data_IF_439374782752
#
_entry.id   IF_439374782752
#
_cell.length_a   1.000
_cell.length_b   1.000
_cell.length_c   1.000
_cell.angle_alpha   90.00
_cell.angle_beta   90.00
_cell.angle_gamma   90.00
#
_symmetry.space_group_name_H-M   'P 1'
#
loop_
_entity.id
_entity.type
_entity.pdbx_description
1 polymer ?
#
# COMPACT_ATOMS: atom_id res chain seq x y z
N UNK A 1 6.78 -0.27 13.88
CA UNK A 1 5.80 0.87 13.73
C UNK A 1 4.29 0.20 13.54
N UNK A 2 4.15 -0.87 12.66
CA UNK A 2 2.72 -1.37 12.98
C UNK A 2 2.21 -1.65 14.25
N UNK A 3 3.40 -2.07 15.08
CA UNK A 3 3.24 -2.07 16.78
C UNK A 3 2.92 -0.65 17.59
N UNK A 4 3.80 0.11 16.73
CA UNK A 4 3.94 1.59 17.69
C UNK A 4 2.22 2.38 17.11
N UNK A 5 2.05 2.25 16.07
CA UNK A 5 0.51 2.77 15.63
C UNK A 5 -0.68 1.82 16.19
N UNK A 6 -0.75 0.29 16.67
CA UNK A 6 -1.46 -0.02 17.54
C UNK A 6 -1.62 0.31 19.02
N UNK A 7 -0.89 0.96 19.41
CA UNK A 7 -0.86 2.04 21.03
C UNK A 7 -1.64 2.38 20.80
N UNK A 8 -2.30 3.49 19.54
CA UNK A 8 -3.36 4.17 18.86
C UNK A 8 -2.78 6.07 19.22
N UNK A 9 -1.19 6.09 19.13
CA UNK A 9 -0.45 7.00 19.35
C UNK A 9 -0.30 7.47 17.74
N UNK A 10 0.16 8.81 17.56
CA UNK A 10 0.48 8.72 15.78
C UNK A 10 1.82 9.04 15.64
N UNK A 11 2.38 8.86 14.50
CA UNK A 11 3.58 8.13 14.52
C UNK A 11 4.00 8.91 13.69
N UNK A 12 5.52 9.32 13.81
CA UNK A 12 6.48 9.76 12.82
C UNK A 12 7.49 9.03 12.57
N UNK A 13 7.65 8.72 11.34
CA UNK A 13 8.77 7.50 10.97
C UNK A 13 9.34 8.33 9.29
N UNK A 14 10.25 7.60 9.17
CA UNK A 14 10.97 7.53 8.30
C UNK A 14 10.44 6.84 7.07
N UNK A 15 10.86 7.59 5.72
CA UNK A 15 10.23 6.60 4.43
C UNK A 15 11.14 5.68 3.79
N UNK A 16 10.64 4.36 4.60
CA UNK A 16 11.26 3.25 4.32
C UNK A 16 10.38 2.00 4.21
N UNK A 17 10.70 1.15 3.58
CA UNK A 17 9.39 0.38 3.28
C UNK A 17 8.16 0.14 3.13
N UNK A 18 7.52 -0.07 3.93
CA UNK A 18 5.94 -0.11 4.31
C UNK A 18 5.66 1.04 4.98
N UNK A 19 6.28 1.75 5.15
CA UNK A 19 5.84 2.94 6.34
C UNK A 19 4.74 3.82 5.58
N UNK A 20 4.62 4.01 4.51
CA UNK A 20 3.32 5.11 4.21
C UNK A 20 2.01 4.06 4.12
N UNK A 21 2.21 2.97 3.74
CA UNK A 21 1.04 2.33 4.07
C UNK A 21 0.08 2.21 5.32
N UNK A 22 1.19 2.18 6.53
CA UNK A 22 1.12 1.68 7.97
C UNK A 22 0.15 2.98 8.02
N UNK A 23 1.15 4.41 7.70
CA UNK A 23 0.17 5.48 8.31
C UNK A 23 -0.71 6.27 7.24
N UNK A 24 -1.07 5.47 5.99
CA UNK A 24 -1.89 6.19 4.99
C UNK A 24 -3.30 5.77 5.12
N UNK A 25 -4.45 6.37 5.13
CA UNK A 25 -5.86 5.60 5.00
C UNK A 25 -5.41 4.94 3.44
N UNK A 26 -5.91 3.79 3.62
CA UNK A 26 -5.84 2.98 1.67
C UNK A 26 -7.18 3.42 1.32
N UNK A 27 -8.26 3.77 1.23
CA UNK A 27 -9.42 3.96 0.97
C UNK A 27 -9.23 5.54 0.21
N UNK A 28 -8.74 6.82 1.11
CA UNK A 28 -8.56 8.01 0.79
C UNK A 28 -7.35 8.19 0.30
N UNK A 29 -6.08 7.58 0.82
CA UNK A 29 -5.13 8.07 0.72
C UNK A 29 -4.63 9.16 1.41
N UNK A 30 -5.39 9.66 2.51
CA UNK A 30 -4.68 10.63 3.21
C UNK A 30 -3.81 10.16 4.62
N UNK A 31 -3.03 11.01 4.68
CA UNK A 31 -2.10 10.47 5.84
C UNK A 31 -2.60 10.95 7.15
N UNK A 32 -2.60 9.89 8.23
CA UNK A 32 -3.14 10.62 9.91
C UNK A 32 -1.95 10.11 10.78
N UNK A 33 -0.57 10.45 9.83
CA UNK A 33 0.61 10.19 10.78
C UNK A 33 1.63 11.04 9.72
N UNK A 34 2.62 11.13 10.26
CA UNK A 34 3.55 12.17 9.43
C UNK A 34 5.23 10.71 9.04
N UNK A 35 5.55 10.60 7.52
CA UNK A 35 6.65 10.09 6.65
C UNK A 35 7.48 11.18 6.29
N UNK A 36 8.78 11.31 6.62
CA UNK A 36 10.08 12.03 6.37
C UNK A 36 10.80 11.30 5.82
N UNK A 37 11.79 11.88 5.07
CA UNK A 37 12.87 11.53 4.28
C UNK A 37 14.00 10.75 5.02
N UNK A 38 14.68 9.58 4.92
CA UNK A 38 15.74 9.59 5.76
C UNK A 38 16.96 10.64 6.03
N UNK A 39 17.42 10.84 6.68
CA UNK A 39 18.73 11.51 7.23
C UNK A 39 18.32 13.26 7.21
N UNK A 40 17.21 13.52 7.73
CA UNK A 40 16.65 14.75 7.70
C UNK A 40 16.46 15.18 9.35
N UNK A 41 17.06 15.01 9.81
CA UNK A 41 17.08 15.18 11.45
C UNK A 41 15.94 16.39 11.48
N UNK A 42 15.60 17.98 10.53
CA UNK A 42 15.01 19.16 11.11
C UNK A 42 13.73 18.66 10.50
N UNK A 43 13.60 18.04 9.26
CA UNK A 43 12.06 17.43 9.08
C UNK A 43 11.56 17.08 9.70
N UNK A 44 12.31 15.89 10.13
CA UNK A 44 11.93 14.67 11.81
C UNK A 44 11.32 15.27 12.85
N UNK A 45 12.16 16.35 13.20
CA UNK A 45 11.86 17.25 14.48
C UNK A 45 10.82 18.10 14.48
N UNK A 46 10.25 18.64 13.07
CA UNK A 46 9.17 19.39 12.56
C UNK A 46 7.99 18.35 12.36
N UNK A 47 8.16 17.47 11.99
CA UNK A 47 6.82 16.53 11.72
C UNK A 47 6.21 16.19 12.86
N UNK A 48 7.37 15.83 14.11
CA UNK A 48 7.01 15.40 15.45
C UNK A 48 6.09 16.55 16.19
N UNK A 49 6.40 17.97 16.07
CA UNK A 49 5.84 18.81 16.47
C UNK A 49 4.38 19.30 15.65
N UNK A 50 4.55 19.38 14.82
CA UNK A 50 3.40 19.55 14.05
C UNK A 50 2.29 18.70 14.29
N UNK A 51 2.62 16.98 14.52
CA UNK A 51 1.88 16.07 14.82
C UNK A 51 1.54 16.27 16.25
N UNK A 52 2.32 16.88 17.13
CA UNK A 52 1.75 16.93 18.39
C UNK A 52 0.91 17.62 18.69
N UNK A 53 1.24 19.70 17.53
CA UNK A 53 0.49 20.24 17.95
C UNK A 53 -0.78 20.44 16.82
N UNK A 54 -0.96 19.30 16.10
CA UNK A 54 -1.90 19.15 15.12
C UNK A 54 -1.79 20.52 13.76
N UNK A 55 -0.32 20.76 13.77
CA UNK A 55 -0.51 22.14 12.82
C UNK A 55 -0.55 21.78 10.91
N UNK A 56 -0.31 22.25 10.33
CA UNK A 56 -0.08 21.83 9.06
C UNK A 56 -1.29 21.00 8.40
N UNK A 57 -0.86 19.75 7.88
CA UNK A 57 -2.02 18.99 6.97
C UNK A 57 -2.96 18.48 8.27
N UNK A 58 -2.35 18.39 9.68
CA UNK A 58 -3.59 17.72 10.37
C UNK A 58 -4.23 18.91 11.40
N UNK A 59 -4.24 20.30 10.78
CA UNK A 59 -5.18 21.21 11.52
C UNK A 59 -6.09 20.89 11.51
N UNK A 60 -6.86 19.60 10.33
CA UNK A 60 -8.27 19.53 9.88
C UNK A 60 -8.31 18.54 10.96
N UNK A 61 -7.72 17.82 11.80
CA UNK A 61 -8.25 17.13 13.08
C UNK A 61 -8.42 17.70 14.33
N UNK A 62 -7.78 19.34 14.18
CA UNK A 62 -7.95 19.77 15.65
C UNK A 62 -9.34 20.41 16.24
N UNK A 63 -10.26 20.30 15.25
CA UNK A 63 -11.81 21.16 15.38
C UNK A 63 -11.33 22.25 16.20
N UNK A 64 -10.77 23.26 15.80
CA UNK A 64 -10.35 24.57 15.55
C UNK A 64 -11.53 25.19 15.37
N UNK A 65 -12.15 26.51 15.89
CA UNK A 65 -13.36 27.47 15.48
C UNK A 65 -13.02 28.07 14.30
N UNK A 66 -13.97 27.93 13.53
CA UNK A 66 -14.26 28.40 12.53
C UNK A 66 -13.46 30.54 12.31
N UNK A 67 -12.07 30.25 11.18
CA UNK A 67 -11.33 31.52 11.30
C UNK A 67 -9.88 30.94 12.01
N UNK A 68 -9.84 30.61 12.69
CA UNK A 68 -9.19 30.59 14.09
C UNK A 68 -7.70 29.22 13.06
N UNK A 69 -6.92 30.60 12.99
CA UNK A 69 -5.40 29.61 11.89
C UNK A 69 -4.67 29.45 13.46
N UNK A 70 -3.97 27.56 12.89
CA UNK A 70 -3.22 26.97 12.99
C UNK A 70 -1.89 28.32 13.36
N UNK A 71 -0.81 27.89 14.86
CA UNK A 71 0.76 28.16 14.81
C UNK A 71 1.45 27.69 13.28
N UNK A 72 2.03 28.73 12.69
CA UNK A 72 2.97 28.19 11.90
C UNK A 72 4.48 27.77 12.41
N UNK A 73 4.84 26.95 12.45
CA UNK A 73 6.41 26.73 12.86
C UNK A 73 7.03 27.27 11.86
N UNK A 74 8.13 28.66 12.59
CA UNK A 74 9.02 29.37 11.61
C UNK A 74 9.93 28.68 11.55
N UNK A 75 11.47 28.58 11.15
CA UNK A 75 12.46 28.32 11.00
C UNK A 75 13.84 28.52 12.32
N UNK A 76 13.21 29.97 13.03
CA UNK A 76 13.79 30.25 13.83
C UNK A 76 12.90 30.75 14.96
N UNK A 77 11.84 29.74 15.89
CA UNK A 77 11.24 30.57 16.53
C UNK A 77 11.46 31.39 17.52
N UNK A 78 10.33 32.01 18.08
CA UNK A 78 10.38 33.34 19.20
C UNK A 78 10.07 32.21 20.22
N UNK A 79 10.29 32.82 21.69
CA UNK A 79 9.88 32.12 22.85
C UNK A 79 8.11 32.66 22.72
N UNK A 80 7.35 33.64 21.97
CA UNK A 80 6.55 33.42 22.45
C UNK A 80 5.56 32.65 21.17
N UNK A 81 6.55 32.19 20.44
CA UNK A 81 5.83 30.86 19.48
C UNK A 81 6.05 29.76 19.75
N UNK A 82 6.92 29.59 20.56
CA UNK A 82 7.30 28.46 21.42
C UNK A 82 6.39 28.06 22.44
N UNK A 83 5.82 29.18 23.35
CA UNK A 83 4.82 28.99 24.26
C UNK A 83 3.55 28.90 23.54
N UNK A 84 3.38 29.32 22.51
CA UNK A 84 1.86 29.27 22.11
C UNK A 84 1.76 27.56 21.33
N UNK A 85 2.70 27.02 20.50
CA UNK A 85 3.06 25.78 20.08
C UNK A 85 3.12 25.07 21.12
N UNK A 86 3.63 25.19 22.34
CA UNK A 86 3.63 24.17 23.60
C UNK A 86 2.09 24.12 24.47
N UNK A 87 1.45 25.64 24.52
CA UNK A 87 0.37 25.07 25.19
C UNK A 87 -0.78 24.63 24.12
N UNK A 88 -0.62 24.31 23.13
CA UNK A 88 -1.67 24.01 21.69
C UNK A 88 -1.41 22.19 22.10
N UNK A 89 0.11 21.93 21.97
CA UNK A 89 0.33 20.24 22.06
C UNK A 89 -0.39 19.87 23.49
N UNK A 90 -0.73 20.34 24.48
CA UNK A 90 -1.75 20.28 25.27
C UNK A 90 -2.79 20.24 25.54
N UNK A 91 -3.09 21.62 24.66
CA UNK A 91 -4.65 21.66 24.48
C UNK A 91 -5.38 20.73 23.54
N UNK A 92 -4.61 20.02 22.57
CA UNK A 92 -5.36 19.68 21.66
C UNK A 92 -4.76 17.89 21.94
N UNK A 93 -4.94 17.20 22.92
CA UNK A 93 -4.38 16.03 23.57
C UNK A 93 -5.34 14.93 22.91
N UNK A 94 -6.75 15.42 23.32
CA UNK A 94 -7.69 14.28 22.62
C UNK A 94 -8.16 14.28 21.40
N UNK A 95 -7.89 15.08 20.69
CA UNK A 95 -7.47 15.39 18.98
C UNK A 95 -6.65 14.57 18.50
N UNK A 96 -5.62 14.18 18.76
CA UNK A 96 -4.34 13.67 18.66
C UNK A 96 -4.69 12.51 19.12
N UNK A 97 -4.77 12.23 20.29
CA UNK A 97 -5.63 10.46 20.29
C UNK A 97 -6.18 10.30 19.57
N UNK A 98 -7.59 10.88 18.99
CA UNK A 98 -8.27 10.22 17.84
C UNK A 98 -7.47 9.70 16.52
N UNK A 99 -6.55 10.94 16.45
CA UNK A 99 -5.88 11.16 14.81
C UNK A 99 -4.87 9.58 15.04
N UNK A 100 -4.40 9.34 16.08
CA UNK A 100 -3.32 7.79 16.40
C UNK A 100 -4.34 6.48 16.61
N UNK A 101 -5.83 6.97 17.03
CA UNK A 101 -6.90 5.92 16.54
C UNK A 101 -6.81 5.59 14.85
N UNK A 102 -7.27 5.96 14.36
CA UNK A 102 -6.81 6.15 13.26
C UNK A 102 -5.97 4.80 12.07
N UNK A 103 -4.62 5.36 13.06
CA UNK A 103 -3.72 4.12 12.89
C UNK A 103 -4.08 2.56 13.11
N UNK A 104 -4.38 2.73 14.83
CA UNK A 104 -4.35 1.79 15.38
C UNK A 104 -5.29 1.13 14.25
N UNK A 105 -6.84 1.79 13.87
CA UNK A 105 -7.49 0.88 12.82
C UNK A 105 -6.83 0.26 11.73
N UNK A 106 -6.06 1.38 10.89
CA UNK A 106 -5.62 0.73 9.60
C UNK A 106 -4.80 -0.15 10.14
N UNK A 107 -3.72 -0.37 10.98
CA UNK A 107 -3.02 -1.71 11.56
C UNK A 107 -4.08 -2.88 11.81
N UNK A 108 -5.03 -2.59 12.74
CA UNK A 108 -6.01 -3.88 12.61
C UNK A 108 -6.36 -4.71 11.51
N UNK A 109 -6.93 -3.68 10.69
CA UNK A 109 -7.41 -4.25 9.47
C UNK A 109 -6.76 -4.31 8.08
N UNK A 110 -5.52 -3.95 8.05
CA UNK A 110 -4.56 -3.80 6.88
C UNK A 110 -2.86 -4.79 7.18
N UNK A 111 -3.18 -4.86 8.10
CA UNK A 111 -1.71 -5.81 8.77
C UNK A 111 -1.88 -6.91 9.99
N UNK A 112 -2.84 -7.59 10.28
CA UNK A 112 -3.04 -8.60 10.52
C UNK A 112 -2.16 -10.02 10.78
N UNK A 113 -1.72 -10.49 11.59
CA UNK A 113 -0.71 -11.56 11.27
C UNK A 113 -2.10 -12.96 10.68
N UNK A 114 -3.10 -12.67 10.73
CA UNK A 114 -3.78 -13.63 10.46
C UNK A 114 -4.31 -13.62 8.75
N UNK A 115 -4.18 -12.63 8.72
CA UNK A 115 -4.05 -12.54 6.79
C UNK A 115 -2.71 -12.70 6.40
N UNK A 116 -1.84 -12.11 7.00
CA UNK A 116 -0.26 -12.35 6.21
C UNK A 116 -0.27 -13.87 6.41
N UNK A 117 -1.00 -14.78 7.13
CA UNK A 117 -0.30 -16.01 7.42
C UNK A 117 -1.32 -16.62 6.40
N UNK A 118 -2.43 -16.48 6.46
CA UNK A 118 -3.49 -16.85 5.06
C UNK A 118 -2.94 -16.43 3.90
N UNK A 119 -2.29 -15.55 3.00
CA UNK A 119 -2.29 -15.17 2.09
C UNK A 119 -0.87 -15.88 1.86
N UNK A 120 -0.03 -16.21 2.95
CA UNK A 120 1.28 -16.52 2.59
C UNK A 120 1.42 -18.15 1.93
N UNK A 121 0.08 -18.47 3.41
CA UNK A 121 -0.37 -19.79 2.98
C UNK A 121 -0.24 -20.08 1.92
N UNK A 122 -1.69 -19.99 1.55
CA UNK A 122 -2.45 -19.62 -0.23
C UNK A 122 -0.98 -19.68 -1.11
N UNK A 123 -0.62 -18.81 -1.17
CA UNK A 123 0.56 -18.84 -1.59
C UNK A 123 1.76 -19.77 -2.13
N UNK A 124 1.46 -20.84 -0.73
CA UNK A 124 2.88 -21.24 -0.91
C UNK A 124 2.07 -23.01 -1.51
N UNK A 125 1.00 -23.16 -0.36
CA UNK A 125 -0.04 -24.41 -1.62
C UNK A 125 -0.22 -23.98 -3.53
N UNK A 126 -0.42 -22.72 -3.51
CA UNK A 126 -0.67 -22.70 -5.42
C UNK A 126 1.43 -23.10 -5.53
N UNK A 127 1.93 -22.65 -5.44
CA UNK A 127 3.11 -23.17 -5.70
C UNK A 127 3.71 -24.15 -5.92
N UNK A 128 3.46 -25.01 -4.80
CA UNK A 128 3.74 -26.57 -4.15
C UNK A 128 2.73 -27.30 -5.43
N UNK A 129 1.26 -26.70 -5.69
CA UNK A 129 1.06 -27.69 -6.65
C UNK A 129 0.83 -27.37 -8.38
N UNK A 130 1.58 -26.39 -8.37
CA UNK A 130 2.38 -25.89 -9.55
C UNK A 130 3.83 -26.37 -9.84
N UNK A 131 4.25 -26.77 -8.97
CA UNK A 131 5.32 -27.54 -8.46
C UNK A 131 5.78 -28.74 -9.60
N UNK A 132 6.49 -28.94 -10.88
CA UNK A 132 6.53 -29.93 -11.38
C UNK A 132 7.16 -31.15 -10.79
N UNK A 133 8.00 -30.86 -9.61
CA UNK A 133 8.58 -31.93 -8.99
C UNK A 133 8.01 -32.13 -7.97
N UNK A 134 6.86 -31.69 -7.19
CA UNK A 134 5.90 -32.15 -6.64
C UNK A 134 5.13 -32.52 -7.20
N UNK A 135 4.53 -32.11 -8.37
CA UNK A 135 3.39 -33.50 -8.85
C UNK A 135 4.56 -34.61 -9.30
N UNK A 136 5.29 -34.64 -10.33
CA UNK A 136 6.28 -35.94 -10.38
C UNK A 136 6.21 -36.81 -9.07
N UNK A 137 6.64 -36.86 -8.14
CA UNK A 137 6.53 -36.96 -6.45
C UNK A 137 5.17 -37.81 -6.34
N UNK A 138 4.32 -36.78 -6.43
CA UNK A 138 2.96 -37.10 -5.45
C UNK A 138 2.29 -38.50 -6.70
N UNK A 139 2.62 -38.48 -7.74
CA UNK A 139 1.99 -39.62 -8.84
C UNK A 139 3.03 -40.77 -8.59
N UNK A 140 4.09 -40.98 -7.79
CA UNK A 140 5.03 -42.24 -7.76
C UNK A 140 4.44 -42.43 -6.37
N UNK A 141 3.76 -41.85 -5.25
CA UNK A 141 3.70 -42.05 -4.06
C UNK A 141 2.49 -42.44 -3.66
N UNK A 142 1.14 -42.53 -4.80
CA UNK A 142 -0.11 -43.39 -4.55
C UNK A 142 -0.35 -43.99 -5.79
N UNK A 143 -0.07 -45.28 -5.59
CA UNK A 143 0.10 -46.55 -6.89
C UNK A 143 -2.25 -46.64 -6.97
N UNK A 144 -2.10 -46.33 -6.09
CA UNK A 144 -4.18 -46.61 -6.81
C UNK A 144 -4.52 -45.40 -7.34
N UNK A 145 -4.17 -44.37 -7.42
CA UNK A 145 -4.57 -42.93 -8.01
C UNK A 145 -4.42 -43.26 -9.89
N UNK A 146 -3.61 -43.78 -9.92
CA UNK A 146 -3.80 -43.96 -11.38
C UNK A 146 -4.39 -45.10 -12.19
N UNK A 147 -4.91 -46.05 -11.23
CA UNK A 147 -5.50 -46.80 -11.75
C UNK A 147 -6.86 -46.40 -12.04
N UNK A 148 -7.96 -45.62 -11.56
CA UNK A 148 -8.94 -44.68 -11.62
C UNK A 148 -8.95 -44.12 -12.78
N UNK A 149 -8.26 -43.34 -13.64
CA UNK A 149 -7.83 -42.68 -14.41
C UNK A 149 -7.62 -43.61 -16.30
N UNK A 150 -7.53 -45.01 -15.85
CA UNK A 150 -7.07 -45.93 -17.27
C UNK A 150 -8.84 -46.55 -17.41
N UNK A 151 -9.74 -46.83 -16.32
CA UNK A 151 -10.67 -47.53 -17.11
C UNK A 151 -12.13 -46.46 -17.30
N UNK A 152 -11.91 -44.95 -17.09
CA UNK A 152 -13.10 -44.54 -17.96
C UNK A 152 -12.65 -44.57 -19.80
N UNK A 153 -11.47 -45.22 -20.55
CA UNK A 153 -11.48 -44.76 -21.67
C UNK A 153 -11.62 -46.39 -22.24
N UNK A 154 -12.64 -47.08 -22.11
CA UNK A 154 -12.44 -47.44 -23.56
C UNK A 154 -13.73 -47.13 -23.86
N UNK A 155 -13.45 -46.38 -25.19
CA UNK A 155 -14.00 -46.03 -26.17
C UNK A 155 -13.10 -45.79 -27.71
N UNK A 156 -13.40 -47.33 -28.39
CA UNK A 156 -13.06 -46.94 -29.57
C UNK A 156 -13.23 -46.00 -30.64
N UNK A 157 -11.71 -45.53 -30.83
CA UNK A 157 -12.24 -44.83 -32.26
C UNK A 157 -11.49 -43.39 -33.05
N UNK A 158 -10.24 -43.58 -33.96
CA UNK A 158 -9.92 -43.18 -34.92
C UNK A 158 -8.31 -42.45 -34.77
N UNK A 159 -7.46 -42.72 -35.01
CA UNK A 159 -5.90 -41.80 -35.28
C UNK A 159 -6.25 -40.90 -35.99
N UNK A 160 -5.33 -39.43 -36.35
CA UNK A 160 -5.36 -38.80 -37.52
C UNK A 160 -5.59 -37.43 -37.73
N UNK A 161 -5.17 -36.49 -37.77
CA UNK A 161 -4.89 -35.12 -38.43
C UNK A 161 -5.09 -34.21 -36.93
N UNK A 162 -3.94 -33.74 -36.66
CA UNK A 162 -3.95 -31.92 -36.48
C UNK A 162 -2.41 -31.38 -36.31
N UNK A 163 -1.31 -32.10 -37.04
CA UNK A 163 -0.01 -31.36 -37.20
C UNK A 163 -0.06 -30.15 -37.67
N UNK A 164 -0.01 -29.20 -37.98
CA UNK A 164 -0.12 -27.67 -38.84
C UNK A 164 0.55 -26.63 -37.57
N UNK A 165 2.03 -26.43 -37.62
CA UNK A 165 2.79 -25.36 -36.75
C UNK A 165 2.25 -24.25 -37.33
N UNK A 166 1.67 -23.16 -36.35
CA UNK A 166 1.39 -22.06 -36.24
C UNK A 166 1.93 -20.83 -37.16
N UNK A 167 2.42 -20.34 -38.29
CA UNK A 167 2.80 -20.01 -38.98
C UNK A 167 2.96 -18.58 -38.10
N UNK A 168 4.15 -17.38 -38.34
CA UNK A 168 4.80 -16.27 -37.90
C UNK A 168 3.56 -15.24 -38.41
N UNK A 169 2.94 -14.79 -37.88
CA UNK A 169 2.25 -13.42 -38.59
C UNK A 169 3.31 -12.33 -38.44
N UNK A 170 4.01 -11.75 -39.76
CA UNK A 170 3.92 -10.96 -39.80
C UNK A 170 3.63 -9.34 -40.15
N UNK A 171 2.94 -8.48 -38.89
CA UNK A 171 2.31 -7.80 -39.26
C UNK A 171 2.54 -6.57 -40.37
N UNK A 172 1.82 -6.44 -41.26
CA UNK A 172 2.70 -5.46 -42.45
C UNK A 172 1.90 -3.67 -41.97
N UNK A 173 2.89 -3.12 -41.63
CA UNK A 173 2.71 -1.44 -41.21
C UNK A 173 2.69 -0.91 -42.83
N UNK A 174 1.48 -0.91 -42.70
CA UNK A 174 0.59 0.19 -44.30
C UNK A 174 1.18 1.69 -43.32
N UNK A 175 0.87 2.89 -44.50
CA UNK A 175 1.55 3.75 -44.71
C UNK A 175 0.71 5.10 -43.37
N UNK A 176 2.54 6.12 -43.25
CA UNK A 176 2.25 6.94 -42.04
C UNK A 176 1.32 8.06 -42.70
N UNK A 177 0.03 8.69 -42.08
CA UNK A 177 -0.48 9.88 -42.13
C UNK A 177 0.50 10.66 -41.57
N UNK A 178 0.89 11.82 -42.28
CA UNK A 178 1.44 12.82 -41.36
C UNK A 178 0.87 13.68 -40.41
N UNK A 179 1.66 15.04 -39.98
CA UNK A 179 1.47 15.26 -39.02
C UNK A 179 0.13 16.56 -39.17
N UNK A 180 -1.33 16.53 -38.45
CA UNK A 180 -2.02 17.69 -38.15
C UNK A 180 -1.25 18.85 -37.65
N UNK A 181 -1.69 20.01 -38.79
CA UNK A 181 -1.34 21.33 -37.76
C UNK A 181 -2.23 21.88 -37.44
N UNK A 182 -2.38 22.63 -35.96
CA UNK A 182 -3.56 23.26 -35.54
C UNK A 182 -3.08 24.67 -35.62
N UNK A 183 -4.13 25.11 -35.89
CA UNK A 183 -4.05 26.73 -36.17
C UNK A 183 -3.86 27.51 -34.51
N UNK A 184 -3.23 28.81 -34.71
CA UNK A 184 -3.35 29.49 -33.53
C UNK A 184 -4.54 30.72 -33.70
N UNK A 185 -5.10 30.56 -32.66
CA UNK A 185 -6.19 31.80 -32.24
C UNK A 185 -5.25 32.63 -31.71
N UNK A 186 -5.13 33.88 -32.16
CA UNK A 186 -5.25 34.71 -31.10
C UNK A 186 -6.47 35.98 -31.64
N UNK A 187 -6.98 36.37 -30.78
CA UNK A 187 -7.46 37.62 -30.31
C UNK A 187 -7.74 38.05 -29.39
#
# INVERSE_FOLDING_TARGET
>A
MGEAALTGVPVVCTDVGASFRVVTDPATGRPFSAVVTPNDAHSLAKAQINILALLGEWSEYAEDEEGVRPPTLSLHPTAEEVEATTKRIYAKTEQRRRLGMFGRTNVLNSFSSDRYLREHEQMLWIGKHQSRSYQARSLVVNPHVLALKTEGESGSGMSALWGSEPASSRVSLGPSLGPSVLPAMGV
#
